data_IF_542287674982
#
_entry.id   IF_542287674982
#
_cell.length_a   1.000
_cell.length_b   1.000
_cell.length_c   1.000
_cell.angle_alpha   90.00
_cell.angle_beta   90.00
_cell.angle_gamma   90.00
#
_symmetry.space_group_name_H-M   'P 1'
#
loop_
_entity.id
_entity.type
_entity.pdbx_description
1 polymer ?
#
# COMPACT_ATOMS: atom_id res chain seq x y z
N UNK A 1 2.62 10.39 12.72
CA UNK A 1 2.22 10.18 11.48
C UNK A 1 4.02 9.94 10.71
N UNK A 2 4.50 10.56 11.02
CA UNK A 2 5.69 10.99 10.19
C UNK A 2 6.49 9.68 10.15
N UNK A 3 6.73 9.11 11.68
CA UNK A 3 7.09 7.93 11.96
C UNK A 3 7.20 6.58 11.23
N UNK A 4 5.21 6.38 11.20
CA UNK A 4 4.53 5.07 10.13
C UNK A 4 4.85 5.28 9.08
N UNK A 5 4.91 6.68 8.17
CA UNK A 5 5.37 6.91 6.98
C UNK A 5 6.88 6.61 6.45
N UNK A 6 8.06 6.59 7.45
CA UNK A 6 9.19 6.07 7.09
C UNK A 6 9.07 4.47 7.57
N UNK A 7 8.82 3.91 8.38
CA UNK A 7 8.86 2.23 8.96
C UNK A 7 7.99 1.54 7.46
N UNK A 8 7.12 2.18 7.12
CA UNK A 8 6.15 1.39 5.51
C UNK A 8 7.61 1.79 4.36
N UNK A 9 8.37 2.94 4.21
CA UNK A 9 9.07 3.15 3.67
C UNK A 9 10.27 1.63 3.41
N UNK A 10 10.23 1.38 4.43
CA UNK A 10 11.42 0.60 4.84
C UNK A 10 11.03 -1.22 4.97
N UNK A 11 9.93 -1.47 5.15
CA UNK A 11 9.64 -2.58 5.37
C UNK A 11 8.32 -3.09 4.32
N UNK A 12 7.44 -2.14 3.95
CA UNK A 12 6.35 -2.52 3.28
C UNK A 12 6.64 -2.18 1.17
N UNK A 13 7.17 -1.27 1.33
CA UNK A 13 7.55 -1.14 -0.20
C UNK A 13 8.48 -1.87 -0.83
N UNK A 14 8.20 -2.43 -2.15
CA UNK A 14 8.22 -2.90 -3.24
C UNK A 14 9.42 -2.24 -3.70
N UNK A 15 10.85 -3.25 -4.40
CA UNK A 15 12.03 -2.38 -4.87
C UNK A 15 11.33 -2.38 -6.32
N UNK A 16 10.16 -2.96 -6.80
CA UNK A 16 10.01 -3.11 -8.32
C UNK A 16 8.87 -2.00 -8.54
N UNK A 17 8.22 -1.38 -7.64
CA UNK A 17 7.27 -0.31 -7.49
C UNK A 17 7.93 1.01 -8.02
N UNK A 18 7.34 1.57 -9.00
CA UNK A 18 7.47 3.01 -9.17
C UNK A 18 6.93 4.17 -8.12
N UNK A 19 7.57 4.89 -8.17
CA UNK A 19 7.39 5.63 -6.82
C UNK A 19 6.34 6.41 -6.59
N UNK A 20 5.57 6.64 -7.84
CA UNK A 20 3.83 6.80 -7.71
C UNK A 20 3.09 5.78 -7.66
N UNK A 21 3.09 4.47 -8.20
CA UNK A 21 2.69 3.47 -6.93
C UNK A 21 2.61 3.79 -6.11
N UNK A 22 3.80 3.34 -5.39
CA UNK A 22 4.01 3.38 -4.04
C UNK A 22 3.60 4.42 -3.29
N UNK A 23 3.69 5.82 -3.59
CA UNK A 23 3.14 6.96 -3.07
C UNK A 23 1.48 6.56 -2.80
N UNK A 24 0.55 5.86 -4.18
CA UNK A 24 -0.51 6.03 -3.80
C UNK A 24 -1.13 4.80 -3.02
N UNK A 25 -0.33 3.57 -2.71
CA UNK A 25 -0.46 2.17 -1.83
C UNK A 25 -0.45 2.91 -0.75
N UNK A 26 0.69 3.73 -0.07
CA UNK A 26 0.97 4.20 0.79
C UNK A 26 -0.15 5.16 1.89
N UNK A 27 -1.19 5.54 0.77
CA UNK A 27 -1.88 6.24 1.35
C UNK A 27 -3.23 5.54 1.36
N UNK A 28 -2.94 4.33 0.75
CA UNK A 28 -4.04 3.38 1.33
C UNK A 28 -4.03 3.17 2.35
N UNK A 29 -2.71 2.12 2.97
CA UNK A 29 -2.16 1.62 3.87
C UNK A 29 -2.74 2.76 5.24
N UNK A 30 -2.31 4.21 5.12
CA UNK A 30 -2.66 5.40 6.39
C UNK A 30 -4.05 5.38 6.08
N UNK A 31 -5.19 5.79 5.25
CA UNK A 31 -6.28 6.37 5.56
C UNK A 31 -6.68 4.72 6.16
N UNK A 32 -6.44 3.80 6.31
CA UNK A 32 -6.85 2.34 6.31
C UNK A 32 -6.18 2.25 7.92
N UNK A 33 -5.50 2.68 8.42
CA UNK A 33 -4.53 2.19 9.65
C UNK A 33 -5.39 2.12 11.01
N UNK A 34 -5.98 3.04 11.24
CA UNK A 34 -6.80 2.14 12.53
C UNK A 34 -7.55 1.35 12.21
N UNK A 35 -8.13 1.13 11.00
CA UNK A 35 -9.34 -0.10 11.08
C UNK A 35 -8.89 -1.55 10.67
N UNK A 36 -7.87 -1.80 10.37
CA UNK A 36 -7.20 -3.06 10.17
C UNK A 36 -5.84 -3.02 10.74
N UNK A 37 -5.43 -4.50 10.71
CA UNK A 37 -4.41 -4.85 11.84
C UNK A 37 -3.46 -4.87 9.92
N UNK A 38 -1.49 -4.28 10.40
CA UNK A 38 -0.87 -4.04 9.31
C UNK A 38 -0.25 -4.69 8.19
N UNK A 39 -0.64 -6.20 8.83
CA UNK A 39 -0.42 -7.48 8.17
C UNK A 39 -1.67 -7.55 6.99
N UNK A 40 -2.86 -7.05 7.45
CA UNK A 40 -4.05 -6.84 6.48
C UNK A 40 -4.12 -6.38 5.56
N UNK A 41 -3.41 -4.69 5.90
CA UNK A 41 -3.29 -3.62 5.22
C UNK A 41 -2.66 -3.96 4.52
N UNK A 42 -1.60 -4.27 4.62
CA UNK A 42 -0.10 -4.52 3.40
C UNK A 42 -0.89 -5.73 2.06
N UNK A 43 -1.65 -6.76 2.62
CA UNK A 43 -2.20 -7.49 1.76
C UNK A 43 -3.45 -6.58 0.99
N UNK A 44 -4.72 -6.09 1.40
CA UNK A 44 -5.37 -5.48 0.86
C UNK A 44 -4.81 -3.91 0.02
N UNK A 45 -3.74 -3.60 0.50
CA UNK A 45 -3.10 -2.43 -0.25
C UNK A 45 -2.68 -2.99 -1.86
N UNK A 46 -2.16 -4.01 -1.59
CA UNK A 46 -1.22 -4.77 -3.02
C UNK A 46 -2.42 -5.51 -3.75
N UNK A 47 -3.43 -5.79 -3.22
CA UNK A 47 -4.54 -6.24 -4.43
C UNK A 47 -5.41 -4.96 -5.12
N UNK A 48 -5.62 -3.62 -4.29
CA UNK A 48 -5.97 -2.64 -4.37
C UNK A 48 -4.69 -1.98 -5.92
N UNK A 49 -3.41 -2.18 -5.41
CA UNK A 49 -2.82 -1.79 -6.58
C UNK A 49 -2.83 -2.31 -7.56
N UNK A 50 -2.72 -3.68 -7.76
CA UNK A 50 -2.77 -4.98 -8.68
C UNK A 50 -4.32 -4.36 -9.38
N UNK A 51 -5.39 -3.79 -9.13
CA UNK A 51 -6.19 -3.56 -9.61
C UNK A 51 -6.07 -1.98 -10.73
N UNK A 52 -5.53 -1.13 -9.42
CA UNK A 52 -5.51 0.14 -9.90
C UNK A 52 -4.26 0.45 -11.06
N UNK A 53 -3.17 -0.28 -11.23
CA UNK A 53 -2.10 -0.13 -11.77
C UNK A 53 -2.00 -1.19 -12.69
N UNK A 54 -2.68 -2.29 -12.65
CA UNK A 54 -2.23 -3.15 -13.82
C UNK A 54 -3.50 -4.06 -13.90
N UNK A 55 -4.70 -3.11 -14.18
CA UNK A 55 -6.16 -3.46 -14.45
C UNK A 55 -6.53 -5.11 -14.27
N UNK A 56 -6.13 -5.31 -13.45
CA UNK A 56 -6.83 -6.35 -12.67
C UNK A 56 -8.33 -6.44 -12.46
N UNK A 57 -8.78 -6.97 -13.54
CA UNK A 57 -10.98 -6.40 -12.84
C UNK A 57 -11.08 -7.57 -12.33
N UNK A 58 -10.98 -7.78 -11.20
CA UNK A 58 -12.38 -8.65 -9.79
C UNK A 58 -13.58 -8.98 -10.80
N UNK A 59 -13.67 -9.63 -11.73
CA UNK A 59 -14.88 -10.15 -12.55
C UNK A 59 -15.67 -11.11 -11.28
#
# INVERSE_FOLDING_TARGET
>A
MADIGKHLDETVRDQWESPVQWDARKKFILHNWDQHPEDQLVCLSNVWANMEFFGCRSV
#
